data_IF_936080264848
#
_entry.id   IF_936080264848
#
_cell.length_a   1.000
_cell.length_b   1.000
_cell.length_c   1.000
_cell.angle_alpha   90.00
_cell.angle_beta   90.00
_cell.angle_gamma   90.00
#
_symmetry.space_group_name_H-M   'P 1'
#
loop_
_entity.id
_entity.type
_entity.pdbx_description
1 polymer ?
#
# COMPACT_ATOMS: atom_id res chain seq x y z
N UNK A 1 2.70 21.85 11.94
CA UNK A 1 2.03 20.64 12.18
C UNK A 1 3.41 20.03 12.91
N UNK A 2 2.89 19.49 14.07
CA UNK A 2 4.18 18.44 14.49
C UNK A 2 4.44 17.49 13.87
N UNK A 3 5.64 17.27 14.14
CA UNK A 3 6.25 15.74 12.84
C UNK A 3 5.42 14.75 13.25
N UNK A 4 5.24 14.28 14.84
CA UNK A 4 4.25 13.19 14.52
C UNK A 4 2.46 13.12 13.94
N UNK A 5 2.00 14.53 14.25
CA UNK A 5 1.04 14.04 13.15
C UNK A 5 0.90 13.81 12.27
N UNK A 6 2.00 14.54 11.13
CA UNK A 6 2.45 13.93 9.84
C UNK A 6 2.37 12.38 9.39
N UNK A 7 3.07 11.51 10.30
CA UNK A 7 2.92 10.34 9.98
C UNK A 7 2.01 9.62 10.22
N UNK A 8 0.95 9.61 11.33
CA UNK A 8 -0.30 9.36 11.19
C UNK A 8 -1.11 9.33 10.25
N UNK A 9 -1.28 10.61 9.66
CA UNK A 9 -2.12 10.92 8.71
C UNK A 9 -1.91 10.21 7.09
N UNK A 10 -0.50 10.21 6.81
CA UNK A 10 0.11 8.78 5.95
C UNK A 10 -0.24 7.77 5.57
N UNK A 11 -0.57 7.36 7.04
CA UNK A 11 -0.71 6.08 7.80
C UNK A 11 -1.79 5.57 7.55
N UNK A 12 -2.99 6.80 7.98
CA UNK A 12 -4.52 6.75 7.36
C UNK A 12 -4.39 6.53 6.16
N UNK A 13 -4.00 7.09 5.44
CA UNK A 13 -3.99 7.04 4.00
C UNK A 13 -3.69 5.57 3.75
N UNK A 14 -2.40 5.42 3.81
CA UNK A 14 -2.29 3.73 3.58
C UNK A 14 -3.50 2.73 3.96
N UNK A 15 -3.61 2.95 5.15
CA UNK A 15 -4.88 2.00 5.18
C UNK A 15 -5.71 1.69 4.55
N UNK A 16 -6.77 3.61 3.95
CA UNK A 16 -7.80 3.51 3.31
C UNK A 16 -7.37 2.53 1.75
N UNK A 17 -6.01 2.27 1.05
CA UNK A 17 -5.32 1.59 0.24
C UNK A 17 -5.60 -0.06 0.25
N UNK A 18 -5.38 -0.27 1.70
CA UNK A 18 -4.88 -1.53 1.86
C UNK A 18 -5.93 -2.66 1.64
N UNK A 19 -7.45 -2.62 2.04
CA UNK A 19 -7.96 -3.36 1.12
C UNK A 19 -8.09 -3.68 -0.29
N UNK A 20 -8.48 -2.88 -1.34
CA UNK A 20 -8.14 -2.95 -2.54
C UNK A 20 -6.93 -3.65 -3.13
N UNK A 21 -5.77 -3.38 -2.16
CA UNK A 21 -4.16 -3.83 -2.68
C UNK A 21 -4.23 -5.41 -2.34
N UNK A 22 -4.72 -5.41 -1.26
CA UNK A 22 -4.79 -6.75 -0.74
C UNK A 22 -5.43 -7.67 -1.57
N UNK A 23 -7.04 -6.98 -1.47
CA UNK A 23 -7.71 -7.94 -2.43
C UNK A 23 -7.36 -8.58 -3.84
N UNK A 24 -6.94 -7.16 -4.82
CA UNK A 24 -6.12 -8.03 -5.67
C UNK A 24 -4.63 -8.47 -5.64
N UNK A 25 -3.83 -8.85 -4.48
CA UNK A 25 -2.81 -9.22 -4.45
C UNK A 25 -2.59 -10.81 -3.97
N UNK A 26 -3.83 -10.46 -3.28
CA UNK A 26 -4.59 -12.46 -2.84
C UNK A 26 -5.28 -12.97 -3.83
N UNK A 27 -5.85 -12.38 -4.67
CA UNK A 27 -6.27 -12.99 -6.18
C UNK A 27 -5.03 -13.27 -6.82
N UNK A 28 -3.98 -12.62 -7.15
CA UNK A 28 -2.71 -13.13 -7.95
C UNK A 28 -2.37 -14.24 -7.02
N UNK A 29 -2.19 -14.00 -5.73
CA UNK A 29 -1.27 -15.31 -4.65
C UNK A 29 -2.32 -16.68 -5.31
N UNK A 30 -3.79 -16.46 -5.01
CA UNK A 30 -4.04 -17.58 -4.99
C UNK A 30 -4.47 -18.47 -6.49
N UNK A 31 -4.39 -17.59 -7.83
CA UNK A 31 -3.69 -18.06 -8.98
C UNK A 31 -2.35 -18.32 -9.19
N UNK A 32 -1.37 -18.20 -8.62
CA UNK A 32 -0.33 -18.51 -8.72
C UNK A 32 0.40 -19.39 -7.51
N UNK A 33 -0.49 -19.71 -6.19
CA UNK A 33 -0.07 -20.45 -5.61
C UNK A 33 0.60 -19.98 -4.51
N UNK A 34 1.40 -18.50 -4.69
CA UNK A 34 2.72 -18.35 -4.08
C UNK A 34 2.21 -17.22 -3.21
N UNK A 35 2.86 -17.06 -2.14
CA UNK A 35 2.97 -15.69 -0.86
C UNK A 35 4.18 -14.73 -1.54
N UNK A 36 5.03 -15.39 -2.32
CA UNK A 36 5.92 -14.39 -3.01
C UNK A 36 5.42 -13.48 -4.07
N UNK A 37 4.66 -14.07 -4.64
CA UNK A 37 3.55 -13.36 -5.68
C UNK A 37 2.67 -12.59 -4.97
N UNK A 38 2.67 -12.77 -4.16
CA UNK A 38 1.26 -11.97 -2.79
C UNK A 38 2.01 -10.59 -2.52
N UNK A 39 3.49 -11.08 -2.37
CA UNK A 39 4.48 -9.69 -1.61
C UNK A 39 4.95 -8.90 -2.84
N UNK A 40 4.98 -9.89 -4.26
CA UNK A 40 5.66 -8.91 -5.37
C UNK A 40 4.14 -7.93 -6.04
N UNK A 41 2.94 -8.48 -6.04
CA UNK A 41 1.86 -7.66 -6.19
C UNK A 41 1.34 -6.58 -5.63
N UNK A 42 1.76 -6.73 -4.06
CA UNK A 42 1.45 -5.79 -3.58
C UNK A 42 2.20 -4.45 -3.20
N UNK A 43 3.27 -4.18 -4.13
CA UNK A 43 3.68 -3.07 -4.03
C UNK A 43 4.05 -2.88 -5.30
N UNK A 44 3.11 -3.65 -6.31
CA UNK A 44 3.31 -3.29 -7.62
C UNK A 44 1.57 -3.10 -8.09
N UNK A 45 0.99 -4.61 -8.90
CA UNK A 45 0.02 -3.90 -9.52
C UNK A 45 -1.41 -4.04 -8.22
N UNK A 46 -1.35 -4.38 -6.91
CA UNK A 46 -2.18 -4.05 -5.90
C UNK A 46 -1.72 -2.25 -5.39
N UNK A 47 -0.86 -1.62 -5.44
CA UNK A 47 -0.53 -0.83 -5.37
C UNK A 47 -1.07 0.15 -6.36
N UNK A 48 -1.09 -0.28 -7.55
CA UNK A 48 -1.33 0.78 -8.79
C UNK A 48 -2.97 0.71 -8.55
N UNK A 49 -3.85 -0.60 -8.30
CA UNK A 49 -5.27 -0.59 -8.77
C UNK A 49 -5.48 -0.20 -6.86
N UNK A 50 -5.09 0.22 -6.06
CA UNK A 50 -5.51 0.98 -4.74
C UNK A 50 -5.43 2.35 -5.03
N UNK A 51 -4.44 2.77 -6.14
CA UNK A 51 -4.47 4.23 -6.11
C UNK A 51 -5.62 4.24 -7.27
N UNK A 52 -5.53 3.74 -8.27
CA UNK A 52 -6.26 3.67 -9.33
C UNK A 52 -7.85 3.82 -8.58
N UNK A 53 -8.66 3.47 -7.36
CA UNK A 53 -9.45 2.70 -7.11
C UNK A 53 -9.65 4.14 -6.02
N UNK A 54 -9.00 5.12 -5.72
CA UNK A 54 -8.88 6.12 -4.79
C UNK A 54 -8.95 7.39 -5.42
N UNK A 55 -8.43 7.44 -7.37
CA UNK A 55 -8.74 8.29 -8.06
C UNK A 55 -10.37 8.26 -8.58
N UNK A 56 -10.95 7.21 -8.73
CA UNK A 56 -12.18 7.33 -9.22
C UNK A 56 -13.25 7.07 -8.25
N UNK A 57 -13.24 6.53 -7.04
CA UNK A 57 -14.00 6.25 -5.76
C UNK A 57 -13.90 7.48 -4.97
N UNK A 58 -13.03 7.88 -4.57
CA UNK A 58 -12.58 8.67 -3.26
C UNK A 58 -11.82 10.29 -3.34
N UNK A 59 -11.72 10.18 -4.40
CA UNK A 59 -11.33 11.97 -5.16
C UNK A 59 -11.28 12.77 -3.76
N UNK A 60 -12.26 12.87 -2.92
CA UNK A 60 -12.66 13.69 -1.61
C UNK A 60 -11.31 13.43 -0.46
N UNK A 61 -10.98 12.19 -0.18
CA UNK A 61 -9.93 11.78 0.24
C UNK A 61 -8.90 12.95 -0.43
N UNK A 62 -8.22 12.76 -1.30
CA UNK A 62 -6.90 13.79 -1.68
C UNK A 62 -7.11 15.30 -1.08
N UNK A 63 -8.61 15.43 -1.30
CA UNK A 63 -8.89 17.51 -0.98
C UNK A 63 -8.77 17.37 0.70
N UNK A 64 -9.11 16.32 1.56
CA UNK A 64 -9.12 16.62 2.57
C UNK A 64 -7.58 16.30 3.47
N UNK A 65 -6.67 15.75 2.81
CA UNK A 65 -5.31 15.64 3.33
C UNK A 65 -4.66 16.91 2.46
N UNK A 66 -5.16 17.49 1.31
CA UNK A 66 -4.60 18.93 0.65
C UNK A 66 -4.86 19.56 1.78
N UNK A 67 -6.37 19.96 2.00
CA UNK A 67 -6.57 21.05 3.43
C UNK A 67 -5.75 20.84 4.86
N UNK A 68 -4.87 19.46 4.80
CA UNK A 68 -4.13 19.42 5.88
C UNK A 68 -2.44 19.81 5.25
N UNK A 69 -2.36 20.25 4.62
CA UNK A 69 -0.98 20.76 4.01
C UNK A 69 -0.52 19.64 3.44
N UNK A 70 -1.02 18.28 3.40
CA UNK A 70 -0.54 17.24 2.65
C UNK A 70 -0.64 17.05 0.84
N UNK A 71 0.38 17.35 0.49
CA UNK A 71 0.42 16.84 -1.51
C UNK A 71 0.10 15.37 -1.08
N UNK A 72 -0.49 15.52 -2.62
CA UNK A 72 -1.20 14.36 -3.18
C UNK A 72 0.31 13.18 -3.77
N UNK A 73 0.91 13.73 -4.12
CA UNK A 73 2.35 13.03 -4.27
C UNK A 73 3.37 12.52 -3.28
N UNK A 74 3.24 13.31 -2.14
CA UNK A 74 3.29 12.99 -1.00
C UNK A 74 2.99 11.67 -0.48
N UNK A 75 1.37 11.71 -0.06
CA UNK A 75 0.82 10.35 -0.08
C UNK A 75 1.36 9.23 -1.21
N UNK A 76 1.25 9.66 -2.18
CA UNK A 76 1.64 8.30 -3.27
C UNK A 76 2.95 7.62 -2.40
N UNK A 77 3.90 8.45 -2.51
CA UNK A 77 5.25 8.21 -2.37
C UNK A 77 5.35 7.84 -0.69
N UNK A 78 4.58 7.81 0.14
CA UNK A 78 4.52 7.13 1.29
C UNK A 78 3.55 5.86 1.61
N UNK A 79 2.44 5.93 0.86
CA UNK A 79 1.79 4.38 0.86
C UNK A 79 2.83 3.47 -0.29
N UNK A 80 3.77 4.02 -1.49
CA UNK A 80 4.66 3.02 -2.11
C UNK A 80 5.79 2.50 -0.80
N UNK A 81 5.81 3.49 -0.23
CA UNK A 81 6.96 2.96 0.98
C UNK A 81 6.66 2.36 2.07
N UNK A 82 5.24 2.77 2.27
CA UNK A 82 4.98 1.31 3.36
C UNK A 82 4.65 -0.30 2.50
N UNK A 83 3.79 0.07 1.53
CA UNK A 83 3.72 -1.54 0.83
C UNK A 83 4.78 -2.32 0.35
N UNK A 84 5.93 -1.29 0.29
CA UNK A 84 7.20 -1.81 -0.07
C UNK A 84 8.35 -2.54 0.91
N UNK A 85 8.36 -1.53 1.82
CA UNK A 85 8.60 -2.17 3.72
C UNK A 85 7.98 -3.64 3.86
N UNK A 86 6.71 -3.75 3.95
CA UNK A 86 5.88 -5.01 3.96
C UNK A 86 6.13 -5.70 2.98
N UNK A 87 6.74 -5.83 1.81
CA UNK A 87 6.39 -6.63 0.86
C UNK A 87 7.82 -7.08 1.22
N UNK A 88 9.33 -6.50 1.31
CA UNK A 88 10.31 -6.73 1.80
C UNK A 88 10.16 -8.04 3.04
N UNK A 89 9.47 -7.11 3.96
CA UNK A 89 9.16 -8.22 5.05
C UNK A 89 8.65 -9.86 4.42
N UNK A 90 7.79 -9.92 3.82
CA UNK A 90 6.95 -10.49 3.51
C UNK A 90 8.28 -11.78 2.58
N UNK A 91 8.97 -11.18 1.80
CA UNK A 91 9.59 -11.50 0.63
C UNK A 91 10.94 -12.27 1.87
N UNK A 92 11.34 -11.33 3.01
CA UNK A 92 12.35 -12.24 3.75
C UNK A 92 11.83 -13.25 4.42
N UNK A 93 10.63 -13.30 5.30
CA UNK A 93 10.27 -14.22 6.19
C UNK A 93 9.66 -15.57 4.91
N UNK A 94 9.50 -15.36 4.02
CA UNK A 94 9.45 -16.59 2.61
C UNK A 94 10.44 -16.84 2.11
N UNK A 95 12.09 -15.99 2.39
CA UNK A 95 12.84 -17.25 1.71
C UNK A 95 13.43 -18.06 2.93
N UNK A 96 13.32 -16.97 4.35
CA UNK A 96 13.96 -18.45 5.74
C UNK A 96 12.91 -18.97 6.44
N UNK A 97 11.78 -19.17 5.49
CA UNK A 97 10.87 -20.39 5.50
C UNK A 97 11.43 -21.49 4.54
N UNK A 98 11.52 -21.49 3.77
CA UNK A 98 12.81 -22.06 2.65
C UNK A 98 13.89 -22.82 3.19
N UNK A 99 14.39 -21.71 4.14
CA UNK A 99 15.54 -22.61 4.43
C UNK A 99 15.56 -23.21 5.54
N UNK A 100 14.48 -23.48 6.55
CA UNK A 100 14.41 -24.00 7.55
C UNK A 100 13.23 -25.57 6.99
#
# INVERSE_FOLDING_TARGET
MMKGQSLSLYFNFHKSTLIVNWAISLAVSLVTFSVFSFAVTSFTAGFLMALFYIELVKKNEYFFYYNLGISKRGLIVSNFLFNLVFAVLLIIITVLWKIV
#
